data_IF_542565255185
#
_entry.id   IF_542565255185
#
_cell.length_a   1.000
_cell.length_b   1.000
_cell.length_c   1.000
_cell.angle_alpha   90.00
_cell.angle_beta   90.00
_cell.angle_gamma   90.00
#
_symmetry.space_group_name_H-M   'P 1'
#
loop_
_entity.id
_entity.type
_entity.pdbx_description
1 polymer ?
#
# COMPACT_ATOMS: atom_id res chain seq x y z
N UNK A 1 0.35 -11.23 10.40
CA UNK A 1 -0.14 -10.05 11.85
C UNK A 1 0.37 -9.16 11.09
N UNK A 2 -0.90 -8.07 10.71
CA UNK A 2 -0.68 -7.00 10.31
C UNK A 2 0.05 -5.81 11.25
N UNK A 3 1.23 -5.74 11.03
CA UNK A 3 1.38 -4.59 12.67
C UNK A 3 1.60 -2.74 11.78
N UNK A 4 0.55 -1.91 12.60
CA UNK A 4 0.59 -0.61 12.58
C UNK A 4 1.43 -0.15 13.13
N UNK A 5 2.11 0.93 12.93
CA UNK A 5 3.07 1.73 13.37
C UNK A 5 2.71 2.66 13.76
N UNK A 6 2.84 3.70 14.63
CA UNK A 6 2.26 5.07 14.59
C UNK A 6 4.07 5.63 15.77
N UNK A 7 3.55 7.27 15.66
CA UNK A 7 3.87 8.43 16.31
C UNK A 7 3.55 8.72 17.67
N UNK A 8 2.67 7.74 17.95
CA UNK A 8 2.46 7.87 19.59
C UNK A 8 1.31 8.76 20.08
N UNK A 9 0.51 9.01 18.93
CA UNK A 9 -1.06 9.83 18.30
C UNK A 9 -2.18 8.88 19.01
N UNK A 10 -2.77 9.37 20.28
CA UNK A 10 -3.64 8.27 21.20
C UNK A 10 -5.06 8.18 20.43
N UNK A 11 -5.37 8.86 18.98
CA UNK A 11 -6.67 8.19 18.73
C UNK A 11 -6.57 7.39 17.61
N UNK A 12 -5.02 6.47 17.19
CA UNK A 12 -4.52 4.94 16.40
C UNK A 12 -4.89 3.81 17.76
N UNK A 13 -5.09 3.68 19.00
CA UNK A 13 -5.24 3.09 19.67
C UNK A 13 -7.25 2.91 19.77
N UNK A 14 -7.94 3.87 20.32
CA UNK A 14 -9.08 4.40 20.18
C UNK A 14 -9.58 3.57 18.75
N UNK A 15 -9.14 4.11 17.50
CA UNK A 15 -9.85 4.02 16.64
C UNK A 15 -9.43 1.76 15.88
N UNK A 16 -8.59 1.35 16.67
CA UNK A 16 -8.01 -0.11 16.92
C UNK A 16 -9.01 -0.62 18.05
N UNK A 17 -9.29 -0.37 18.85
CA UNK A 17 -10.89 -0.55 19.86
C UNK A 17 -12.11 -0.62 19.14
N UNK A 18 -11.93 0.24 18.54
CA UNK A 18 -13.34 0.42 17.32
C UNK A 18 -13.74 -0.38 16.24
N UNK A 19 -12.59 -0.80 16.06
CA UNK A 19 -12.49 -2.14 14.90
C UNK A 19 -12.60 -3.14 15.41
N UNK A 20 -12.01 -3.73 16.37
CA UNK A 20 -12.15 -4.99 17.31
C UNK A 20 -13.65 -4.91 17.60
N UNK A 21 -13.88 -3.54 18.02
CA UNK A 21 -15.40 -3.95 18.39
C UNK A 21 -16.39 -4.36 17.46
N UNK A 22 -15.91 -3.31 16.05
CA UNK A 22 -17.09 -3.61 15.10
C UNK A 22 -17.09 -5.22 14.38
N UNK A 23 -15.55 -5.45 14.26
CA UNK A 23 -15.43 -6.39 13.17
C UNK A 23 -14.96 -8.05 13.69
N UNK A 24 -14.48 -8.38 15.39
CA UNK A 24 -14.21 -9.06 16.30
C UNK A 24 -13.31 -9.86 16.06
N UNK A 25 -12.66 -10.70 16.21
CA UNK A 25 -11.88 -10.97 15.94
C UNK A 25 -11.31 -11.57 14.76
N UNK A 26 -11.83 -11.59 13.57
CA UNK A 26 -11.51 -11.70 12.56
C UNK A 26 -10.17 -10.79 11.94
N UNK A 27 -9.95 -9.66 12.86
CA UNK A 27 -8.88 -8.80 12.54
C UNK A 27 -8.23 -8.28 13.74
N UNK A 28 -7.12 -9.51 13.66
CA UNK A 28 -6.10 -9.59 14.27
C UNK A 28 -4.80 -8.83 13.67
N UNK A 29 -4.25 -7.58 14.20
CA UNK A 29 -3.24 -6.66 14.14
C UNK A 29 -2.86 -6.52 15.40
N UNK A 30 -1.87 -6.36 15.74
CA UNK A 30 -0.94 -5.77 17.18
C UNK A 30 -0.58 -4.21 16.56
N UNK A 31 -0.74 -3.49 17.69
CA UNK A 31 -0.30 -2.44 17.65
C UNK A 31 0.99 -2.02 18.57
N UNK A 32 2.29 -1.62 17.61
CA UNK A 32 3.39 -1.41 18.76
C UNK A 32 3.48 -0.15 18.29
N UNK A 33 3.61 0.84 19.22
CA UNK A 33 4.24 2.10 19.03
C UNK A 33 5.52 2.09 19.53
N UNK A 34 5.61 3.29 18.87
CA UNK A 34 7.33 3.86 18.84
C UNK A 34 7.21 5.05 18.57
N UNK A 35 7.79 5.45 19.58
CA UNK A 35 7.44 7.13 20.37
C UNK A 35 8.66 7.77 20.15
N UNK A 36 9.48 8.64 19.22
CA UNK A 36 10.40 9.29 18.56
C UNK A 36 11.43 8.17 18.26
N UNK A 37 12.78 9.17 17.87
CA UNK A 37 14.17 8.20 17.20
C UNK A 37 15.00 8.24 18.22
N UNK A 38 14.81 8.53 19.25
CA UNK A 38 15.79 8.63 20.34
C UNK A 38 15.81 7.34 21.09
N UNK A 39 14.50 6.86 21.45
CA UNK A 39 14.60 5.91 22.39
C UNK A 39 15.30 4.44 22.29
N UNK A 40 16.03 4.31 22.72
CA UNK A 40 17.06 3.16 22.79
C UNK A 40 16.48 1.69 23.31
N UNK A 41 15.08 2.13 23.56
CA UNK A 41 14.08 0.29 23.95
C UNK A 41 14.76 -0.64 23.40
N UNK A 42 14.20 -1.75 23.47
CA UNK A 42 14.73 -3.38 22.82
C UNK A 42 13.77 -2.71 21.23
N UNK A 43 12.39 -2.77 21.46
CA UNK A 43 11.06 -2.50 20.54
C UNK A 43 11.55 -1.24 19.64
N UNK A 44 12.03 0.13 20.35
CA UNK A 44 12.05 0.74 19.19
C UNK A 44 13.70 0.54 18.21
N UNK A 45 14.33 -0.05 19.11
CA UNK A 45 15.40 -0.43 18.13
C UNK A 45 15.21 -1.23 16.78
N UNK A 46 14.17 -2.61 17.48
CA UNK A 46 13.67 -3.99 16.76
C UNK A 46 12.78 -3.16 15.29
N UNK A 47 12.21 -2.27 16.07
CA UNK A 47 11.22 -1.73 14.45
C UNK A 47 11.57 -0.05 14.33
N UNK A 48 12.32 0.33 14.23
CA UNK A 48 13.14 1.73 13.92
C UNK A 48 13.39 1.66 12.34
N UNK A 49 13.75 0.34 11.83
CA UNK A 49 13.87 -0.11 10.49
C UNK A 49 12.57 0.23 9.71
N UNK A 50 11.54 -0.46 10.06
CA UNK A 50 10.52 -0.26 9.43
C UNK A 50 9.56 0.90 9.76
N UNK A 51 9.68 1.65 10.17
CA UNK A 51 9.46 2.95 11.12
C UNK A 51 9.95 3.75 9.65
N UNK A 52 11.65 3.97 9.31
CA UNK A 52 12.36 4.49 8.67
C UNK A 52 11.28 3.65 6.80
N UNK A 53 11.27 2.98 6.69
CA UNK A 53 10.58 2.37 5.60
C UNK A 53 9.43 2.93 4.98
N UNK A 54 8.22 3.23 6.05
CA UNK A 54 7.25 3.53 5.90
C UNK A 54 7.23 5.58 5.44
N UNK A 55 8.24 6.11 6.23
CA UNK A 55 8.31 7.79 6.08
C UNK A 55 8.98 7.62 4.60
N UNK A 56 10.20 6.86 4.16
CA UNK A 56 10.43 7.10 2.99
C UNK A 56 9.43 6.78 1.96
N UNK A 57 8.88 5.99 2.09
CA UNK A 57 7.20 5.63 1.12
C UNK A 57 6.41 6.80 0.95
N UNK A 58 6.15 7.01 2.02
CA UNK A 58 5.44 8.75 3.02
C UNK A 58 6.17 9.94 1.96
N UNK A 59 7.00 9.93 2.09
CA UNK A 59 7.72 11.08 1.17
C UNK A 59 7.53 10.92 -0.29
N UNK A 60 8.15 9.81 -0.49
CA UNK A 60 8.19 9.44 -2.07
C UNK A 60 6.54 9.82 -2.79
N UNK A 61 5.93 9.04 -2.03
CA UNK A 61 4.49 9.82 -2.32
C UNK A 61 3.84 10.79 -2.12
N UNK A 62 4.11 11.56 -1.01
CA UNK A 62 4.11 13.30 -1.27
C UNK A 62 5.16 14.15 -2.44
N UNK A 63 5.99 13.55 -2.61
CA UNK A 63 6.49 14.29 -3.86
C UNK A 63 5.79 13.92 -4.90
N UNK A 64 5.22 12.74 -5.40
CA UNK A 64 4.23 12.64 -6.72
C UNK A 64 3.12 13.31 -6.57
N UNK A 65 2.69 13.62 -5.51
CA UNK A 65 0.89 14.65 -5.56
C UNK A 65 0.95 15.95 -5.05
N UNK A 66 2.10 16.24 -4.63
CA UNK A 66 2.49 17.79 -4.48
C UNK A 66 2.16 18.52 -5.53
N UNK A 67 2.39 17.98 -6.89
CA UNK A 67 1.79 19.07 -8.01
C UNK A 67 0.36 19.30 -8.25
N UNK A 68 -0.10 18.28 -7.57
CA UNK A 68 -1.71 18.21 -7.93
C UNK A 68 -2.19 19.88 -7.22
N UNK A 69 -1.45 19.91 -5.87
CA UNK A 69 -2.36 20.92 -5.17
C UNK A 69 -3.27 20.80 -4.13
N UNK A 70 -3.56 18.89 -3.59
CA UNK A 70 -4.49 18.39 -3.04
C UNK A 70 -5.84 17.51 -3.65
N UNK A 71 -6.78 17.12 -3.29
CA UNK A 71 -7.56 16.62 -4.06
C UNK A 71 -9.57 16.64 -3.70
N UNK A 72 -9.72 16.99 -4.15
CA UNK A 72 -10.88 18.07 -4.47
C UNK A 72 -12.13 16.71 -3.31
N UNK A 73 -11.47 15.74 -3.44
CA UNK A 73 -12.89 14.69 -3.06
C UNK A 73 -12.23 13.15 -2.41
N UNK A 74 -12.36 12.24 -1.80
CA UNK A 74 -11.60 10.98 -1.45
C UNK A 74 -11.64 10.29 -2.15
N UNK A 75 -12.39 10.05 -3.45
CA UNK A 75 -12.54 9.44 -4.25
C UNK A 75 -11.34 9.53 -5.06
N UNK A 76 -11.14 11.07 -5.40
CA UNK A 76 -10.35 11.32 -6.53
C UNK A 76 -8.55 11.06 -5.96
N UNK A 77 -8.85 11.21 -4.05
CA UNK A 77 -7.24 10.67 -3.74
C UNK A 77 -7.07 9.31 -3.63
N UNK A 78 -7.97 8.42 -3.99
CA UNK A 78 -7.78 6.84 -3.38
C UNK A 78 -7.77 6.33 -4.58
N UNK A 79 -8.58 7.07 -5.70
CA UNK A 79 -7.62 6.67 -6.90
C UNK A 79 -6.42 6.97 -7.69
N UNK A 80 -5.65 8.28 -6.79
CA UNK A 80 -4.34 8.89 -7.51
C UNK A 80 -3.32 7.60 -6.84
N UNK A 81 -3.70 7.55 -5.20
CA UNK A 81 -3.29 6.56 -4.13
C UNK A 81 -3.03 4.99 -4.99
N UNK A 82 -4.42 4.39 -5.52
CA UNK A 82 -4.31 3.20 -6.26
C UNK A 82 -3.39 3.31 -7.77
N UNK A 83 -3.54 3.94 -8.21
CA UNK A 83 -2.34 4.67 -9.46
C UNK A 83 -0.96 4.87 -9.29
N UNK A 84 -1.21 5.78 -8.05
CA UNK A 84 0.28 5.59 -7.56
C UNK A 84 1.32 4.11 -6.99
N UNK A 85 0.65 3.52 -6.20
CA UNK A 85 0.84 2.05 -5.63
C UNK A 85 1.01 0.91 -7.11
N UNK A 86 0.13 0.79 -8.06
CA UNK A 86 0.19 0.91 -9.03
C UNK A 86 1.69 0.63 -9.58
N UNK A 87 1.53 2.01 -10.15
CA UNK A 87 3.20 2.84 -10.73
C UNK A 87 4.44 2.06 -9.78
N UNK A 88 4.36 2.21 -8.32
CA UNK A 88 5.44 1.42 -7.81
C UNK A 88 5.56 0.81 -7.39
N UNK A 89 4.51 -0.29 -7.53
CA UNK A 89 5.07 -2.05 -7.52
C UNK A 89 5.21 -2.60 -8.85
N UNK A 90 4.62 -2.16 -9.81
CA UNK A 90 4.67 -3.21 -10.92
C UNK A 90 5.45 -2.59 -12.05
N UNK A 91 5.52 -1.00 -12.12
CA UNK A 91 6.43 -0.32 -13.29
C UNK A 91 7.42 0.64 -12.76
N UNK A 92 7.62 0.89 -11.59
CA UNK A 92 8.94 1.74 -11.31
C UNK A 92 9.85 0.84 -11.32
N UNK A 93 11.22 1.26 -11.81
CA UNK A 93 12.33 0.43 -11.41
C UNK A 93 12.92 1.07 -10.17
N UNK A 94 13.53 0.15 -9.39
CA UNK A 94 14.16 0.75 -8.00
C UNK A 94 15.80 0.34 -7.95
N UNK A 95 16.20 1.23 -7.46
CA UNK A 95 18.15 1.18 -7.77
C UNK A 95 18.56 0.37 -6.61
N UNK A 96 18.15 0.18 -5.82
CA UNK A 96 18.33 -1.18 -4.73
C UNK A 96 17.93 -1.99 -5.10
N UNK A 97 16.79 -2.43 -5.89
CA UNK A 97 16.69 -3.72 -6.71
C UNK A 97 17.59 -4.16 -7.88
N UNK A 98 18.88 -3.59 -8.34
CA UNK A 98 19.63 -3.86 -9.17
C UNK A 98 18.23 -2.95 -10.62
N UNK A 99 17.52 -1.81 -10.48
CA UNK A 99 16.56 -1.04 -11.68
C UNK A 99 15.88 -2.01 -11.91
N UNK A 100 15.16 -3.18 -11.09
CA UNK A 100 13.76 -3.96 -11.18
C UNK A 100 12.82 -2.83 -10.75
N UNK A 101 11.68 -3.96 -11.01
CA UNK A 101 10.41 -4.04 -10.18
C UNK A 101 10.09 -4.56 -9.10
N UNK A 102 9.15 -3.90 -8.24
CA UNK A 102 9.29 -4.59 -6.94
C UNK A 102 8.08 -5.86 -7.49
N UNK A 103 7.24 -5.62 -7.98
CA UNK A 103 6.45 -6.97 -8.95
C UNK A 103 6.95 -7.25 -9.89
N UNK A 104 7.55 -8.27 -10.13
CA UNK A 104 7.19 -8.65 -11.37
C UNK A 104 6.11 -9.48 -12.42
N UNK A 105 5.78 -8.80 -13.18
CA UNK A 105 4.74 -9.29 -14.06
C UNK A 105 4.96 -9.73 -15.93
N UNK A 106 4.92 -11.27 -15.99
CA UNK A 106 5.83 -11.77 -16.99
C UNK A 106 5.17 -11.18 -18.36
N UNK A 107 3.93 -10.80 -18.35
CA UNK A 107 2.93 -10.07 -19.41
C UNK A 107 3.38 -8.53 -19.58
N UNK A 108 4.14 -8.16 -18.71
CA UNK A 108 3.97 -6.44 -19.09
C UNK A 108 5.41 -6.62 -19.76
N UNK A 109 6.40 -7.49 -19.94
CA UNK A 109 7.70 -7.94 -20.75
C UNK A 109 7.35 -7.58 -22.15
N UNK A 110 6.00 -7.86 -22.87
CA UNK A 110 5.56 -7.81 -23.67
C UNK A 110 5.56 -6.59 -24.38
N UNK A 111 5.24 -5.44 -23.78
CA UNK A 111 5.19 -4.27 -23.94
C UNK A 111 6.33 -2.87 -23.71
N UNK A 112 7.22 -2.50 -24.71
CA UNK A 112 8.42 -1.86 -25.07
C UNK A 112 7.98 -0.56 -24.19
N UNK A 113 7.21 0.45 -23.99
CA UNK A 113 7.15 1.63 -23.67
C UNK A 113 6.15 1.59 -22.24
N UNK A 114 6.04 2.52 -21.42
CA UNK A 114 5.58 2.42 -20.34
C UNK A 114 3.51 2.84 -20.82
N UNK A 115 3.12 3.43 -21.92
CA UNK A 115 2.02 3.14 -21.81
C UNK A 115 1.01 1.77 -22.26
N UNK A 116 1.96 1.16 -22.91
CA UNK A 116 1.56 -0.12 -23.41
C UNK A 116 1.41 -0.85 -22.07
N UNK A 117 2.38 -1.02 -21.29
CA UNK A 117 2.50 -1.42 -19.69
C UNK A 117 1.42 -1.49 -18.80
N UNK A 118 0.88 0.32 -19.41
CA UNK A 118 -0.22 0.56 -18.37
C UNK A 118 -1.45 -0.25 -19.10
N UNK A 119 -1.87 -0.02 -20.55
CA UNK A 119 -2.73 -1.11 -20.99
C UNK A 119 -2.49 -2.05 -20.55
N UNK A 120 -1.42 -3.20 -20.87
CA UNK A 120 -1.94 -4.45 -20.01
C UNK A 120 -1.94 -4.80 -18.52
N UNK A 121 -1.58 -4.05 -18.01
CA UNK A 121 -2.05 -3.59 -16.72
C UNK A 121 -3.64 -3.33 -16.43
N UNK A 122 -4.32 -2.82 -17.06
CA UNK A 122 -5.86 -2.71 -17.01
C UNK A 122 -6.25 -3.45 -17.34
N UNK A 123 -5.68 -4.11 -18.67
CA UNK A 123 -6.47 -5.37 -18.81
C UNK A 123 -6.63 -6.34 -18.20
N UNK A 124 -5.37 -6.92 -17.42
CA UNK A 124 -5.39 -7.49 -16.85
C UNK A 124 -5.94 -8.33 -15.58
N UNK A 125 -5.83 -6.63 -14.88
CA UNK A 125 -6.74 -6.04 -13.94
C UNK A 125 -8.30 -6.14 -13.99
N UNK A 126 -9.09 -5.69 -15.11
CA UNK A 126 -10.53 -6.48 -15.78
C UNK A 126 -10.12 -8.06 -16.18
N UNK A 127 -9.17 -8.23 -16.23
CA UNK A 127 -9.67 -10.07 -16.23
C UNK A 127 -9.71 -10.73 -15.01
N UNK A 128 -8.96 -10.09 -14.34
CA UNK A 128 -9.27 -10.56 -12.95
C UNK A 128 -10.65 -10.21 -11.81
N UNK A 129 -10.53 -8.98 -12.47
CA UNK A 129 -12.12 -8.47 -11.84
C UNK A 129 -13.42 -9.39 -12.63
N UNK A 130 -13.00 -9.92 -13.39
CA UNK A 130 -14.66 -10.92 -14.26
C UNK A 130 -14.01 -12.06 -13.97
N UNK A 131 -13.31 -12.95 -13.36
CA UNK A 131 -12.78 -13.94 -13.02
C UNK A 131 -13.05 -14.01 -11.39
N UNK A 132 -13.12 -13.11 -10.59
CA UNK A 132 -13.56 -13.54 -9.13
C UNK A 132 -15.42 -13.01 -8.99
N UNK A 133 -15.68 -12.21 -10.19
CA UNK A 133 -17.24 -12.03 -9.90
C UNK A 133 -17.87 -13.11 -10.50
N UNK A 134 -17.40 -14.03 -11.40
CA UNK A 134 -17.91 -15.84 -12.12
C UNK A 134 -17.30 -16.51 -10.98
N UNK A 135 -16.70 -16.63 -10.27
CA UNK A 135 -15.97 -17.42 -8.97
C UNK A 135 -16.86 -17.53 -7.81
N UNK A 136 -17.75 -16.10 -7.61
CA UNK A 136 -18.91 -15.69 -6.37
C UNK A 136 -19.96 -16.39 -7.06
N UNK A 137 -20.26 -16.47 -8.60
CA UNK A 137 -22.13 -16.74 -9.12
C UNK A 137 -21.71 -18.01 -8.24
N UNK A 138 -20.41 -19.26 -8.60
CA UNK A 138 -21.12 -20.77 -8.08
C UNK A 138 -20.73 -20.70 -7.03
N UNK A 139 -20.80 -20.22 -5.55
CA UNK A 139 -20.90 -20.20 -4.63
C UNK A 139 -22.16 -19.88 -3.76
N UNK A 140 -22.74 -19.46 -4.51
CA UNK A 140 -24.48 -19.21 -4.04
C UNK A 140 -25.17 -19.96 -4.92
N UNK A 141 -24.85 -21.49 -5.38
CA UNK A 141 -26.01 -22.33 -5.55
C UNK A 141 -26.10 -23.67 -4.79
#
# INVERSE_FOLDING_TARGET
DVYKRQDGYSAYPLAAQQFFHKFGKKFKFDITQVIGLTNDDEVSTKYRPYKQMIERLNRTYKESYRPTNGFDNIEGANYDLALWVTYYNFLRPHRHNGYRVLNHVQELDNADNMPGKWQLLIYLGQCRIKQMQQGEAHNCS
#
